data_IF_171548861230
#
_entry.id   IF_171548861230
#
_cell.length_a   1.000
_cell.length_b   1.000
_cell.length_c   1.000
_cell.angle_alpha   90.00
_cell.angle_beta   90.00
_cell.angle_gamma   90.00
#
_symmetry.space_group_name_H-M   'P 1'
#
loop_
_entity.id
_entity.type
_entity.pdbx_description
1 polymer ?
#
# COMPACT_ATOMS: atom_id res chain seq x y z
N UNK A 1 65.74 -4.96 -18.85
CA UNK A 1 65.20 -4.82 -17.93
C UNK A 1 63.66 -3.88 -17.99
N UNK A 2 63.79 -2.88 -18.56
CA UNK A 2 63.25 -1.69 -18.89
C UNK A 2 61.64 -2.30 -19.45
N UNK A 3 61.76 -2.62 -20.71
CA UNK A 3 60.69 -3.06 -21.51
C UNK A 3 59.78 -3.88 -21.10
N UNK A 4 60.38 -4.71 -20.24
CA UNK A 4 59.22 -6.01 -19.81
C UNK A 4 58.10 -5.44 -18.69
N UNK A 5 58.68 -4.65 -17.83
CA UNK A 5 58.02 -3.82 -16.53
C UNK A 5 57.33 -2.85 -17.30
N UNK A 6 57.43 -2.07 -18.53
CA UNK A 6 56.60 -1.26 -19.21
C UNK A 6 55.24 -2.77 -20.05
N UNK A 7 55.57 -3.26 -20.63
CA UNK A 7 54.38 -4.32 -20.95
C UNK A 7 53.22 -4.93 -19.47
N UNK A 8 54.65 -5.10 -18.92
CA UNK A 8 53.49 -5.61 -17.25
C UNK A 8 52.64 -4.65 -16.78
N UNK A 9 53.32 -3.54 -16.35
CA UNK A 9 51.92 -2.23 -16.14
C UNK A 9 51.14 -1.77 -17.48
N UNK A 10 51.14 -2.17 -18.50
CA UNK A 10 49.85 -1.86 -19.39
C UNK A 10 49.42 -3.13 -19.50
N UNK A 11 49.39 -4.32 -19.19
CA UNK A 11 48.77 -5.00 -19.22
C UNK A 11 48.13 -5.76 -17.68
N UNK A 12 48.44 -5.10 -16.68
CA UNK A 12 47.62 -4.97 -15.59
C UNK A 12 46.66 -3.61 -15.76
N UNK A 13 47.53 -2.42 -16.65
CA UNK A 13 46.20 -1.18 -16.01
C UNK A 13 44.82 -1.86 -17.10
N UNK A 14 44.69 -2.37 -18.52
CA UNK A 14 44.31 -2.82 -18.85
C UNK A 14 43.07 -3.60 -18.04
N UNK A 15 43.87 -5.21 -17.39
CA UNK A 15 43.00 -6.10 -16.62
C UNK A 15 42.00 -5.02 -15.52
N UNK A 16 42.58 -3.70 -14.94
CA UNK A 16 41.86 -3.26 -14.06
C UNK A 16 41.01 -2.39 -14.65
N UNK A 17 40.92 -1.76 -15.81
CA UNK A 17 39.91 -1.00 -16.52
C UNK A 17 38.77 -1.87 -17.39
N UNK A 18 39.42 -3.34 -18.02
CA UNK A 18 38.11 -4.13 -17.98
C UNK A 18 37.33 -4.67 -16.64
N UNK A 19 37.80 -5.18 -15.46
CA UNK A 19 37.03 -5.36 -14.67
C UNK A 19 36.48 -3.51 -13.85
N UNK A 20 36.40 -2.60 -13.87
CA UNK A 20 35.72 -1.69 -13.58
C UNK A 20 34.88 -0.96 -14.39
N UNK A 21 34.96 -2.06 -16.10
CA UNK A 21 34.02 -1.89 -17.20
C UNK A 21 32.86 -2.94 -16.61
N UNK A 22 33.47 -4.05 -16.16
CA UNK A 22 32.57 -4.97 -15.91
C UNK A 22 31.60 -4.30 -14.58
N UNK A 23 31.84 -4.07 -13.71
CA UNK A 23 31.56 -3.94 -11.96
C UNK A 23 30.55 -2.61 -12.57
N UNK A 24 30.84 -1.44 -12.96
CA UNK A 24 30.11 -0.86 -13.71
C UNK A 24 28.52 -0.96 -14.45
N UNK A 25 29.34 -2.14 -15.49
CA UNK A 25 27.99 -2.77 -16.13
C UNK A 25 27.17 -3.37 -15.71
N UNK A 26 27.77 -4.27 -14.47
CA UNK A 26 26.55 -4.99 -13.23
C UNK A 26 25.74 -4.03 -12.24
N UNK A 27 26.46 -2.80 -12.09
CA UNK A 27 25.44 -1.35 -11.22
C UNK A 27 24.43 -0.94 -12.16
N UNK A 28 24.82 -1.24 -13.53
CA UNK A 28 23.79 -0.92 -14.59
C UNK A 28 22.92 -1.69 -14.66
N UNK A 29 23.03 -2.57 -15.05
CA UNK A 29 22.10 -4.30 -14.95
C UNK A 29 21.82 -4.89 -13.99
N UNK A 30 21.80 -4.14 -12.72
CA UNK A 30 21.08 -4.73 -11.65
C UNK A 30 19.19 -4.53 -12.04
N UNK A 31 18.46 -5.50 -11.96
CA UNK A 31 17.38 -5.68 -12.12
C UNK A 31 16.54 -4.55 -11.07
N UNK A 32 16.65 -3.36 -11.25
CA UNK A 32 16.26 -2.82 -9.73
C UNK A 32 14.90 -3.44 -9.49
N UNK A 33 14.43 -4.02 -8.17
CA UNK A 33 13.87 -3.16 -7.18
C UNK A 33 13.34 -2.08 -6.98
N UNK A 34 12.74 -1.56 -8.45
CA UNK A 34 12.42 0.01 -8.40
C UNK A 34 11.83 0.10 -7.11
N UNK A 35 12.65 1.33 -6.36
CA UNK A 35 12.48 1.72 -5.31
C UNK A 35 11.09 2.80 -4.91
N UNK A 36 10.32 2.38 -5.81
CA UNK A 36 8.74 2.99 -6.17
C UNK A 36 8.19 2.50 -4.90
N UNK A 37 7.57 3.33 -4.23
CA UNK A 37 6.57 2.19 -3.03
C UNK A 37 5.52 3.32 -3.14
N UNK A 38 4.22 1.79 -2.80
CA UNK A 38 2.90 2.98 -3.23
C UNK A 38 2.53 2.98 -1.85
N UNK A 39 2.14 4.57 -2.14
CA UNK A 39 1.19 4.91 -0.33
C UNK A 39 -0.06 5.00 -0.59
N UNK A 40 -0.14 4.13 0.43
CA UNK A 40 -1.75 4.15 0.44
C UNK A 40 -2.89 4.78 2.09
N UNK A 41 -3.44 5.60 1.66
CA UNK A 41 -4.33 5.84 2.68
C UNK A 41 -5.59 5.56 2.77
N UNK A 42 -5.83 4.63 3.81
CA UNK A 42 -6.99 3.46 4.29
C UNK A 42 -8.13 3.40 5.28
N UNK A 43 -9.25 4.42 5.04
CA UNK A 43 -10.18 3.96 6.42
C UNK A 43 -10.38 2.79 6.86
N UNK A 44 -10.09 2.96 8.39
CA UNK A 44 -10.18 1.78 8.99
C UNK A 44 -11.18 0.71 8.86
N UNK A 45 -12.28 0.72 8.70
CA UNK A 45 -13.26 0.00 8.33
C UNK A 45 -12.91 -1.41 7.30
N UNK A 46 -11.74 -0.83 6.36
CA UNK A 46 -11.46 -1.63 5.31
C UNK A 46 -10.04 -2.30 5.66
N UNK A 47 -9.67 -2.45 6.77
CA UNK A 47 -8.27 -3.11 7.02
C UNK A 47 -8.31 -4.35 6.46
N UNK A 48 -8.77 -4.97 6.82
CA UNK A 48 -8.98 -6.64 6.53
C UNK A 48 -8.46 -6.76 5.36
N UNK A 49 -9.40 -6.48 4.44
CA UNK A 49 -9.49 -6.57 3.08
C UNK A 49 -8.40 -6.54 2.00
N UNK A 50 -8.13 -4.84 2.69
CA UNK A 50 -7.09 -4.05 2.06
C UNK A 50 -5.18 -4.48 2.40
N UNK A 51 -5.35 -5.46 3.66
CA UNK A 51 -4.49 -5.96 3.87
C UNK A 51 -3.96 -6.84 3.01
N UNK A 52 -5.10 -8.20 2.79
CA UNK A 52 -5.05 -9.17 2.09
C UNK A 52 -4.60 -8.73 0.20
N UNK A 53 -5.31 -7.59 0.19
CA UNK A 53 -5.25 -6.85 -0.95
C UNK A 53 -3.35 -6.26 -1.28
N UNK A 54 -3.12 -5.99 -0.37
CA UNK A 54 -1.51 -5.22 -0.07
C UNK A 54 -0.69 -6.68 -0.31
N UNK A 55 -0.73 -8.06 0.45
CA UNK A 55 -0.31 -9.02 0.22
C UNK A 55 0.06 -9.23 -1.46
N UNK A 56 -1.21 -9.63 -1.62
CA UNK A 56 -1.20 -10.33 -2.65
C UNK A 56 -0.64 -9.22 -3.98
N UNK A 57 -0.89 -8.27 -4.15
CA UNK A 57 -0.04 -6.88 -4.60
C UNK A 57 1.39 -7.26 -4.92
N UNK A 58 1.95 -7.33 -3.69
CA UNK A 58 3.34 -6.86 -3.30
C UNK A 58 3.73 -8.79 -3.84
N UNK A 59 3.17 -9.78 -4.07
CA UNK A 59 3.54 -10.76 -3.96
C UNK A 59 3.52 -11.04 -5.72
N UNK A 60 2.49 -10.50 -6.16
CA UNK A 60 2.32 -10.45 -7.57
C UNK A 60 3.17 -9.36 -8.39
N UNK A 61 3.45 -8.16 -8.50
CA UNK A 61 4.42 -7.14 -8.82
C UNK A 61 5.63 -6.92 -8.53
N UNK A 62 6.15 -7.27 -7.08
CA UNK A 62 7.27 -7.09 -6.01
C UNK A 62 7.33 -5.74 -6.13
N UNK A 63 6.32 -4.57 -6.22
CA UNK A 63 6.41 -3.22 -5.60
C UNK A 63 6.03 -3.09 -4.20
N UNK A 64 6.81 -2.90 -3.27
CA UNK A 64 6.41 -2.12 -1.77
C UNK A 64 5.16 -1.47 -1.52
N UNK A 65 4.39 -1.83 -0.68
CA UNK A 65 2.88 -1.07 -0.37
C UNK A 65 3.61 -0.37 1.03
N UNK A 66 3.30 1.03 1.14
CA UNK A 66 3.53 1.88 2.46
C UNK A 66 1.76 2.05 3.08
N UNK A 67 0.94 1.26 3.74
CA UNK A 67 -0.09 1.41 4.24
C UNK A 67 -0.34 2.26 5.26
N UNK A 68 -1.08 3.06 5.68
CA UNK A 68 -1.42 4.10 6.80
C UNK A 68 -3.17 3.34 6.81
N UNK A 69 -3.45 3.52 8.26
CA UNK A 69 -4.82 2.75 8.61
C UNK A 69 -5.27 4.30 9.90
N UNK A 70 -6.25 4.85 9.33
CA UNK A 70 -7.17 5.47 10.04
C UNK A 70 -8.28 6.40 9.70
N UNK A 71 -9.05 7.19 10.30
CA UNK A 71 -10.31 7.36 10.14
C UNK A 71 -10.18 8.21 8.32
N UNK A 72 -11.08 8.37 7.64
CA UNK A 72 -11.50 8.84 6.45
C UNK A 72 -10.94 10.26 6.54
N UNK A 73 -11.65 10.77 7.42
CA UNK A 73 -12.07 12.33 7.88
C UNK A 73 -10.08 12.33 8.66
N UNK A 74 -9.52 11.61 9.35
CA UNK A 74 -7.91 11.97 9.50
C UNK A 74 -7.22 12.16 8.21
N UNK A 75 -7.24 11.82 7.40
CA UNK A 75 -6.46 10.97 5.90
C UNK A 75 -7.23 12.37 4.83
N UNK A 76 -8.32 12.64 4.87
CA UNK A 76 -9.14 13.69 4.00
C UNK A 76 -8.31 14.94 3.72
N UNK A 77 -7.40 15.56 4.71
CA UNK A 77 -6.67 16.79 4.66
C UNK A 77 -5.07 16.81 4.47
N UNK A 78 -4.99 15.45 4.38
CA UNK A 78 -3.16 14.93 3.39
C UNK A 78 -3.96 14.60 1.80
N UNK A 79 -4.59 14.07 1.43
CA UNK A 79 -5.44 14.30 0.31
C UNK A 79 -5.65 15.28 -0.55
N UNK A 80 -6.53 16.40 0.12
CA UNK A 80 -6.91 17.83 -0.14
C UNK A 80 -5.78 18.53 -0.53
N UNK A 81 -4.62 18.22 0.06
CA UNK A 81 -3.19 19.35 0.11
C UNK A 81 -1.91 18.43 -1.18
N UNK A 82 -2.61 17.13 -1.59
CA UNK A 82 -1.71 16.55 -2.66
C UNK A 82 -0.42 16.69 -1.96
N UNK A 83 -0.44 16.21 -0.87
CA UNK A 83 1.54 16.14 0.02
C UNK A 83 1.44 14.92 0.29
N UNK A 84 0.53 13.41 0.44
CA UNK A 84 0.67 12.56 0.88
C UNK A 84 -0.66 11.11 0.11
N UNK A 85 0.24 10.25 -0.70
CA UNK A 85 -0.75 8.94 -0.84
C UNK A 85 -1.08 8.75 -2.43
N UNK A 86 -1.19 8.02 -3.18
CA UNK A 86 -1.05 7.63 -4.53
C UNK A 86 -2.19 7.05 -4.28
N UNK A 87 -3.16 6.41 -3.50
CA UNK A 87 -4.27 5.43 -3.21
C UNK A 87 -5.09 6.36 -1.88
N UNK A 88 -6.02 6.87 -2.23
CA UNK A 88 -7.06 6.93 -1.26
C UNK A 88 -8.16 5.81 -1.17
N UNK A 89 -8.46 5.01 0.01
CA UNK A 89 -9.61 4.19 0.08
C UNK A 89 -10.48 4.42 0.90
N UNK A 90 -11.71 5.51 0.73
CA UNK A 90 -12.80 5.99 1.63
C UNK A 90 -13.89 5.44 1.48
N UNK A 91 -14.90 5.45 2.37
CA UNK A 91 -16.12 5.17 2.60
C UNK A 91 -16.76 6.68 2.41
N UNK A 92 -18.44 6.31 1.80
CA UNK A 92 -19.12 7.47 1.83
C UNK A 92 -19.35 8.20 2.83
N UNK A 93 -19.19 9.89 3.49
CA UNK A 93 -19.04 10.87 1.79
C UNK A 93 -18.21 11.39 1.33
N UNK A 94 -16.44 10.59 1.92
CA UNK A 94 -15.27 11.28 1.87
C UNK A 94 -15.02 11.05 0.42
N UNK A 95 -15.63 10.35 -0.44
CA UNK A 95 -15.30 10.52 -1.76
C UNK A 95 -15.86 11.59 -2.74
N UNK A 96 -17.19 12.12 -2.14
CA UNK A 96 -17.56 13.36 -2.65
C UNK A 96 -16.92 14.76 -2.13
N UNK A 97 -16.05 14.49 -0.54
CA UNK A 97 -15.21 15.73 -0.50
C UNK A 97 -14.24 15.54 -0.82
N UNK A 98 -13.47 14.64 -1.36
CA UNK A 98 -12.56 14.52 -1.86
C UNK A 98 -12.48 15.07 -3.63
N UNK A 99 -13.55 14.65 -4.53
CA UNK A 99 -14.24 15.16 -5.75
C UNK A 99 -14.36 17.02 -5.85
N UNK A 100 -15.03 16.99 -4.42
CA UNK A 100 -15.47 18.67 -4.33
C UNK A 100 -14.27 19.63 -4.14
N UNK A 101 -13.08 19.30 -3.42
CA UNK A 101 -11.96 19.35 -3.40
C UNK A 101 -10.86 19.69 -4.33
N UNK A 102 -11.34 18.68 -5.82
CA UNK A 102 -10.77 18.58 -6.83
C UNK A 102 -9.39 18.21 -6.74
N UNK A 103 -9.28 16.75 -5.54
CA UNK A 103 -8.58 16.22 -4.72
C UNK A 103 -7.86 14.81 -5.56
N UNK A 104 -8.57 14.58 -6.62
CA UNK A 104 -8.41 13.05 -7.40
C UNK A 104 -8.60 13.60 -8.60
N UNK A 105 -8.02 12.29 -9.12
CA UNK A 105 -8.22 12.16 -10.94
C UNK A 105 -8.83 11.32 -11.39
N UNK A 106 -9.15 9.78 -10.59
CA UNK A 106 -10.20 8.94 -10.89
C UNK A 106 -10.33 8.41 -9.73
N UNK A 107 -11.80 7.93 -9.96
CA UNK A 107 -12.41 7.28 -8.51
C UNK A 107 -13.26 5.92 -9.32
N UNK A 108 -13.37 4.73 -8.10
CA UNK A 108 -13.97 3.08 -8.74
C UNK A 108 -14.50 2.94 -7.07
N UNK A 109 -16.35 2.23 -7.43
CA UNK A 109 -16.61 2.09 -6.32
C UNK A 109 -16.44 0.25 -6.27
N UNK A 110 -15.52 -0.07 -5.39
CA UNK A 110 -15.02 -1.13 -5.64
C UNK A 110 -15.74 -2.31 -4.38
N UNK A 111 -16.66 -1.83 -3.76
CA UNK A 111 -17.67 -2.65 -2.46
C UNK A 111 -18.49 -1.50 -1.42
N UNK A 112 -18.83 -2.35 -0.96
CA UNK A 112 -19.83 -1.32 0.32
C UNK A 112 -20.21 -2.56 1.17
N UNK A 113 -20.14 -1.41 2.99
CA UNK A 113 -20.16 -2.06 4.07
C UNK A 113 -21.48 -2.46 4.08
N UNK A 114 -22.22 -3.87 4.36
CA UNK A 114 -23.31 -4.22 5.14
C UNK A 114 -23.81 -3.91 6.36
N UNK A 115 -24.26 -3.88 7.27
CA UNK A 115 -24.94 -3.59 8.94
C UNK A 115 -25.36 -4.69 8.91
N UNK A 116 -24.85 -5.26 9.76
CA UNK A 116 -25.30 -6.49 9.77
C UNK A 116 -25.42 -7.13 11.77
N UNK A 117 -26.60 -7.32 12.24
CA UNK A 117 -26.66 -8.07 13.77
C UNK A 117 -26.07 -9.18 14.09
N UNK A 118 -24.90 -9.18 14.55
CA UNK A 118 -24.16 -10.38 14.77
C UNK A 118 -24.59 -10.86 16.87
N UNK A 119 -24.56 -11.66 16.23
CA UNK A 119 -24.98 -12.50 17.57
C UNK A 119 -24.15 -13.53 18.40
N UNK A 120 -24.66 -14.00 19.50
CA UNK A 120 -23.76 -15.23 19.74
C UNK A 120 -24.13 -16.42 19.01
N UNK A 121 -23.11 -17.24 19.12
CA UNK A 121 -23.09 -18.54 18.24
C UNK A 121 -24.39 -19.34 18.61
N UNK A 122 -25.16 -20.02 18.00
CA UNK A 122 -26.47 -20.59 18.45
C UNK A 122 -27.91 -19.59 18.36
N UNK A 123 -27.72 -18.35 18.05
CA UNK A 123 -28.70 -17.07 19.06
C UNK A 123 -29.17 -17.80 20.18
N UNK A 124 -28.96 -18.03 20.92
CA UNK A 124 -29.38 -18.42 22.29
C UNK A 124 -30.42 -17.34 23.08
N UNK A 125 -30.45 -16.21 22.20
CA UNK A 125 -31.56 -14.92 22.69
C UNK A 125 -32.88 -15.09 21.42
N UNK A 126 -32.82 -15.94 20.36
CA UNK A 126 -33.59 -16.08 19.46
C UNK A 126 -34.02 -14.39 18.84
N UNK A 127 -33.07 -13.75 18.81
CA UNK A 127 -32.99 -12.14 17.93
C UNK A 127 -33.17 -12.68 16.73
N UNK A 128 -34.45 -11.87 16.00
CA UNK A 128 -34.49 -11.87 14.45
C UNK A 128 -34.08 -10.50 13.86
N UNK A 129 -34.40 -9.35 14.37
CA UNK A 129 -34.10 -8.58 13.88
C UNK A 129 -34.26 -7.06 14.88
N UNK A 130 -33.49 -5.83 14.66
CA UNK A 130 -33.01 -4.76 15.45
C UNK A 130 -33.95 -4.57 16.43
N UNK A 131 -35.55 -4.40 16.26
CA UNK A 131 -36.55 -4.26 17.24
C UNK A 131 -36.31 -5.40 18.45
N UNK A 132 -35.87 -6.51 18.46
CA UNK A 132 -35.57 -7.49 19.55
C UNK A 132 -34.39 -6.73 20.43
N UNK A 133 -33.39 -6.08 19.85
CA UNK A 133 -32.50 -5.52 21.27
C UNK A 133 -33.22 -4.31 22.31
N UNK A 134 -34.42 -4.02 22.02
CA UNK A 134 -35.04 -3.21 22.73
C UNK A 134 -36.15 -4.01 23.92
N UNK A 135 -35.39 -5.22 23.99
CA UNK A 135 -35.68 -6.32 25.20
C UNK A 135 -35.22 -5.51 26.50
N UNK A 136 -36.25 -5.60 27.65
CA UNK A 136 -35.90 -5.19 28.97
C UNK A 136 -34.48 -6.46 29.57
N UNK A 137 -33.43 -6.00 29.94
CA UNK A 137 -32.15 -7.01 30.52
C UNK A 137 -31.23 -7.35 29.51
N UNK A 138 -31.71 -6.97 28.00
CA UNK A 138 -30.96 -7.37 26.69
C UNK A 138 -29.37 -6.21 27.04
N UNK A 139 -28.19 -6.46 27.15
CA UNK A 139 -27.00 -5.78 26.70
C UNK A 139 -26.57 -5.64 24.99
N UNK A 140 -26.61 -4.93 24.93
CA UNK A 140 -25.95 -4.36 23.44
C UNK A 140 -24.48 -3.61 23.97
N UNK A 141 -23.54 -4.14 23.29
CA UNK A 141 -21.70 -4.02 23.83
C UNK A 141 -21.18 -3.56 22.16
#
# INVERSE_FOLDING_TARGET
>A
MSRIKKYLYVSVSLIIVVILGIVAIQHVYSPGKTGAKLTVLCGGSFKYPVEKLVEAFEKETGIDVEISFGGCEDHLPHVKMHNVGDIYIAHTPYMKYTEDAQALSRWVQVGYVRPVLVVKKGNPLYLKGIQDLTRPGLKVA
#
